data_IF_941582292113
#
_entry.id   IF_941582292113
#
_cell.length_a   1.000
_cell.length_b   1.000
_cell.length_c   1.000
_cell.angle_alpha   90.00
_cell.angle_beta   90.00
_cell.angle_gamma   90.00
#
_symmetry.space_group_name_H-M   'P 1'
#
loop_
_entity.id
_entity.type
_entity.pdbx_description
1 polymer ?
#
# COMPACT_ATOMS: atom_id res chain seq x y z
N UNK A 1 5.46 -11.27 12.48
CA UNK A 1 4.43 -11.04 11.57
C UNK A 1 4.85 -10.25 10.21
N UNK A 2 4.68 -10.56 8.89
CA UNK A 2 4.90 -9.89 7.82
C UNK A 2 4.23 -8.92 7.34
N UNK A 3 5.14 -7.76 7.13
CA UNK A 3 4.10 -6.14 6.78
C UNK A 3 4.91 -5.94 5.00
N UNK A 4 4.06 -5.79 3.83
CA UNK A 4 4.41 -5.60 2.93
C UNK A 4 3.58 -4.01 2.73
N UNK A 5 4.44 -2.89 1.75
CA UNK A 5 3.68 -1.68 0.88
C UNK A 5 4.02 -1.78 0.00
N UNK A 6 3.16 -1.89 -0.79
CA UNK A 6 3.16 -0.95 -2.70
C UNK A 6 3.34 0.52 -2.28
N UNK A 7 4.19 1.30 -3.01
CA UNK A 7 4.24 2.38 -2.49
C UNK A 7 5.15 3.13 -3.15
N UNK A 8 5.39 4.55 -3.92
CA UNK A 8 5.97 4.93 -5.30
C UNK A 8 7.37 5.53 -3.94
N UNK A 9 7.30 5.43 -2.73
CA UNK A 9 7.86 6.45 -1.94
C UNK A 9 8.83 5.58 -0.54
N UNK A 10 9.35 4.44 -1.17
CA UNK A 10 10.00 3.20 -0.41
C UNK A 10 11.31 4.12 0.93
N UNK A 11 11.24 5.31 0.50
CA UNK A 11 12.55 6.09 1.28
C UNK A 11 11.46 6.68 2.78
N UNK A 12 10.43 6.69 2.75
CA UNK A 12 9.84 7.15 3.59
C UNK A 12 9.42 6.17 4.87
N UNK A 13 9.48 5.19 4.84
CA UNK A 13 9.68 3.79 6.03
C UNK A 13 10.91 3.94 6.56
N UNK A 14 12.07 4.13 6.06
CA UNK A 14 12.94 4.33 7.00
C UNK A 14 12.57 4.84 8.11
N UNK A 15 11.32 5.80 8.42
CA UNK A 15 10.67 6.30 9.52
C UNK A 15 10.49 4.57 10.52
N UNK A 16 9.81 3.81 9.93
CA UNK A 16 9.42 2.16 10.15
C UNK A 16 10.51 2.12 11.25
N UNK A 17 11.79 2.04 10.47
CA UNK A 17 13.19 1.54 10.64
C UNK A 17 13.89 2.01 12.80
N UNK A 18 13.30 2.88 13.49
CA UNK A 18 13.58 3.38 14.28
C UNK A 18 13.11 3.21 15.41
N UNK A 19 13.12 2.93 16.58
CA UNK A 19 12.47 3.07 17.68
C UNK A 19 12.18 2.10 18.21
N UNK A 20 10.74 0.99 18.28
CA UNK A 20 10.32 -0.08 18.95
C UNK A 20 9.99 -0.79 17.70
N UNK A 21 9.95 0.22 16.57
CA UNK A 21 9.69 -1.12 15.42
C UNK A 21 10.50 -1.18 14.10
N UNK A 22 11.69 -0.59 14.80
CA UNK A 22 13.27 -0.25 14.39
C UNK A 22 13.88 -2.37 15.10
N UNK A 23 13.68 -1.91 16.39
CA UNK A 23 14.05 -2.96 17.19
C UNK A 23 13.30 -4.49 17.02
N UNK A 24 12.55 -4.41 16.70
CA UNK A 24 11.43 -5.29 15.71
C UNK A 24 11.56 -6.19 14.49
N UNK A 25 12.05 -5.24 13.66
CA UNK A 25 12.93 -5.53 12.38
C UNK A 25 13.86 -6.02 12.44
N UNK A 26 14.52 -5.03 13.13
CA UNK A 26 16.44 -5.82 13.77
C UNK A 26 16.02 -7.26 14.45
N UNK A 27 15.54 -7.42 15.14
CA UNK A 27 15.30 -8.82 15.92
C UNK A 27 14.71 -9.84 14.73
N UNK A 28 14.23 -9.78 14.53
CA UNK A 28 13.20 -10.51 13.17
C UNK A 28 11.50 -10.79 13.72
N UNK A 29 11.74 -9.91 14.76
CA UNK A 29 10.06 -10.25 15.22
C UNK A 29 8.93 -9.64 14.18
N UNK A 30 8.78 -8.93 13.57
CA UNK A 30 8.67 -8.65 12.16
C UNK A 30 9.37 -8.18 11.17
N UNK A 31 8.75 -8.62 9.69
CA UNK A 31 9.71 -8.08 8.72
C UNK A 31 8.76 -7.04 7.78
N UNK A 32 9.02 -6.32 7.21
CA UNK A 32 8.52 -5.34 6.44
C UNK A 32 9.35 -5.42 4.67
N UNK A 33 8.93 -5.18 3.95
CA UNK A 33 9.05 -5.78 2.52
C UNK A 33 8.84 -4.38 1.80
N UNK A 34 9.18 -3.85 1.09
CA UNK A 34 8.91 -2.80 0.37
C UNK A 34 8.59 -2.93 -0.91
N UNK A 35 7.35 -2.79 -2.04
CA UNK A 35 7.79 -3.12 -3.23
C UNK A 35 6.95 -1.33 -3.85
N UNK A 36 8.05 -1.45 -5.61
CA UNK A 36 7.48 0.05 -6.13
C UNK A 36 7.22 -0.28 -7.26
N UNK A 37 6.11 0.31 -7.55
CA UNK A 37 5.97 -0.09 -8.61
C UNK A 37 6.85 0.51 -10.23
N UNK A 38 6.98 1.86 -9.46
CA UNK A 38 8.21 2.16 -10.95
C UNK A 38 8.84 0.86 -11.03
N UNK A 39 9.22 0.01 -10.27
CA UNK A 39 10.16 -1.18 -10.68
C UNK A 39 9.42 -2.31 -11.68
N UNK A 40 8.36 -1.78 -11.79
CA UNK A 40 7.70 -2.93 -12.67
C UNK A 40 7.52 -2.13 -14.30
N UNK A 41 7.76 -1.46 -14.48
CA UNK A 41 7.13 -0.04 -15.92
C UNK A 41 8.27 -0.71 -16.80
N UNK A 42 7.51 -0.26 -17.66
CA UNK A 42 8.20 -1.13 -19.05
C UNK A 42 8.93 0.24 -19.99
N UNK A 43 8.23 1.08 -19.79
CA UNK A 43 9.03 2.45 -20.11
C UNK A 43 10.14 3.59 -19.85
N UNK A 44 11.25 3.95 -20.75
CA UNK A 44 12.25 4.99 -20.13
C UNK A 44 12.04 5.36 -18.97
N UNK A 45 10.27 6.59 -19.14
CA UNK A 45 10.32 7.44 -17.91
C UNK A 45 10.23 6.81 -16.65
N UNK A 46 9.65 5.58 -16.49
CA UNK A 46 8.87 4.80 -15.40
C UNK A 46 7.81 5.47 -14.85
N UNK A 47 6.79 5.88 -15.96
CA UNK A 47 5.40 6.09 -16.02
C UNK A 47 4.88 5.23 -15.30
N UNK A 48 3.92 5.84 -13.68
CA UNK A 48 2.80 5.08 -12.76
C UNK A 48 1.90 5.63 -12.58
N UNK A 49 1.66 6.62 -13.64
CA UNK A 49 0.78 7.10 -13.15
C UNK A 49 -0.08 7.53 -14.80
N UNK A 50 -1.42 8.00 -15.13
CA UNK A 50 -2.23 8.13 -16.10
C UNK A 50 -3.73 9.29 -16.08
N UNK A 51 -3.94 9.41 -17.20
CA UNK A 51 -5.37 10.53 -16.93
C UNK A 51 -6.51 9.46 -16.91
N UNK A 52 -7.13 10.03 -15.82
CA UNK A 52 -8.53 9.45 -15.90
C UNK A 52 -9.16 9.23 -17.19
N UNK A 53 -9.98 8.00 -17.45
CA UNK A 53 -11.27 8.25 -18.50
C UNK A 53 -12.05 8.91 -17.89
N UNK A 54 -12.93 9.50 -18.97
CA UNK A 54 -13.89 10.68 -18.59
C UNK A 54 -13.53 11.81 -18.48
N UNK A 55 -11.92 12.13 -18.51
CA UNK A 55 -11.37 13.37 -17.81
C UNK A 55 -11.58 14.13 -16.40
N UNK A 56 -11.21 15.38 -16.30
CA UNK A 56 -10.94 15.85 -14.87
C UNK A 56 -9.94 16.20 -14.82
N UNK A 57 -9.58 16.94 -13.50
CA UNK A 57 -8.13 17.08 -13.10
C UNK A 57 -7.44 16.14 -12.53
N UNK A 58 -5.93 16.06 -12.47
CA UNK A 58 -5.40 14.96 -11.59
C UNK A 58 -4.90 13.94 -12.47
N UNK A 59 -4.42 12.86 -11.61
CA UNK A 59 -3.95 11.19 -12.47
C UNK A 59 -4.26 10.35 -11.31
N UNK A 60 -4.42 9.69 -12.42
CA UNK A 60 -4.70 8.14 -11.24
C UNK A 60 -3.62 7.04 -11.58
N UNK A 61 -2.98 6.09 -10.84
CA UNK A 61 -2.22 5.23 -10.54
C UNK A 61 -2.35 4.48 -11.53
N UNK A 62 -1.29 3.82 -12.59
CA UNK A 62 -1.52 3.31 -13.94
C UNK A 62 -1.42 1.68 -13.22
N UNK A 63 -2.70 1.17 -14.13
CA UNK A 63 -3.12 -0.42 -13.55
C UNK A 63 -2.05 -1.26 -13.64
N UNK A 64 -1.61 -1.59 -14.77
CA UNK A 64 0.12 -2.28 -14.93
C UNK A 64 0.78 -2.67 -14.43
N UNK A 65 1.91 -1.54 -13.49
CA UNK A 65 2.54 -1.43 -12.82
C UNK A 65 2.18 -1.47 -11.78
N UNK A 66 1.29 -1.25 -10.93
CA UNK A 66 0.61 -1.62 -9.90
C UNK A 66 0.35 -2.92 -9.37
N UNK A 67 -0.45 -3.55 -10.38
CA UNK A 67 -0.92 -5.00 -10.63
C UNK A 67 0.29 -5.73 -10.49
N UNK A 68 1.45 -5.48 -11.35
CA UNK A 68 2.90 -6.44 -10.89
C UNK A 68 3.27 -6.20 -10.01
N UNK A 69 3.45 -5.48 -9.16
CA UNK A 69 3.80 -4.98 -8.03
C UNK A 69 3.54 -5.60 -6.89
N UNK A 70 1.65 -5.92 -7.25
CA UNK A 70 0.81 -6.39 -5.90
C UNK A 70 0.98 -8.00 -5.99
N UNK A 71 0.95 -8.34 -7.45
CA UNK A 71 1.05 -9.94 -7.53
C UNK A 71 2.40 -10.24 -7.20
N UNK A 72 3.60 -9.63 -7.26
CA UNK A 72 4.85 -9.87 -6.74
C UNK A 72 5.10 -9.99 -5.16
N UNK A 73 4.24 -8.78 -4.12
CA UNK A 73 4.34 -8.89 -2.98
C UNK A 73 3.07 -10.07 -2.75
N UNK A 74 2.15 -10.39 -3.57
CA UNK A 74 1.36 -11.88 -3.33
C UNK A 74 2.02 -13.20 -3.39
N UNK A 75 2.65 -13.09 -4.30
CA UNK A 75 3.74 -14.09 -4.69
C UNK A 75 4.24 -14.50 -3.31
N UNK A 76 5.20 -13.12 -2.84
CA UNK A 76 5.67 -13.65 -1.79
C UNK A 76 5.98 -13.56 -0.46
N UNK A 77 4.33 -13.54 -0.02
CA UNK A 77 2.88 -12.97 0.96
C UNK A 77 2.10 -14.16 0.80
N UNK A 78 1.47 -15.42 0.00
CA UNK A 78 0.20 -15.56 -0.12
C UNK A 78 -1.34 -15.62 0.54
N UNK A 79 -0.52 -15.95 1.57
CA UNK A 79 -2.15 -16.02 3.02
C UNK A 79 -1.71 -14.71 3.36
N UNK A 80 -1.17 -13.35 2.99
CA UNK A 80 -1.50 -11.96 3.69
C UNK A 80 -3.05 -11.60 3.13
N UNK A 81 -3.40 -11.18 3.58
CA UNK A 81 -4.77 -9.87 3.04
C UNK A 81 -3.99 -8.45 2.48
N UNK A 82 -4.59 -8.16 1.36
CA UNK A 82 -4.26 -7.39 0.81
C UNK A 82 -5.39 -5.93 1.44
N UNK A 83 -4.61 -4.87 1.69
CA UNK A 83 -5.29 -3.47 2.06
C UNK A 83 -5.01 -2.37 1.51
N UNK A 84 -6.34 -1.91 0.46
CA UNK A 84 -6.43 -0.61 0.20
C UNK A 84 -6.33 0.80 1.38
N UNK A 85 -5.37 1.44 1.45
CA UNK A 85 -5.28 2.26 2.50
C UNK A 85 -6.05 4.66 1.94
N UNK A 86 -6.65 4.22 1.91
CA UNK A 86 -8.00 5.38 1.42
C UNK A 86 -9.17 5.87 1.87
N UNK A 87 -9.35 7.00 2.05
CA UNK A 87 -10.18 7.83 2.52
C UNK A 87 -11.77 7.33 2.73
N UNK A 88 -11.83 6.67 1.08
CA UNK A 88 -13.16 5.85 1.40
C UNK A 88 -13.32 4.76 2.71
N UNK A 89 -12.59 3.83 2.85
CA UNK A 89 -12.50 2.71 3.61
C UNK A 89 -12.80 2.92 4.80
N UNK A 90 -12.89 1.63 5.67
CA UNK A 90 -13.38 1.83 7.11
C UNK A 90 -12.78 2.46 8.31
N UNK A 91 -12.94 3.15 8.90
CA UNK A 91 -12.24 4.02 10.12
C UNK A 91 -11.63 3.23 10.64
N UNK A 92 -10.43 2.94 10.56
CA UNK A 92 -9.35 2.02 11.35
C UNK A 92 -9.13 2.72 13.21
N UNK A 93 -9.08 1.75 13.76
CA UNK A 93 -9.55 1.82 15.38
C UNK A 93 -8.58 0.97 16.06
N UNK A 94 -8.73 0.80 16.97
CA UNK A 94 -7.81 -0.16 18.29
C UNK A 94 -8.10 -1.81 18.45
N UNK A 95 -9.21 -1.74 17.86
CA UNK A 95 -9.91 -3.07 17.60
C UNK A 95 -9.41 -3.79 16.46
N UNK A 96 -9.86 -3.11 15.38
CA UNK A 96 -9.23 -2.90 13.97
C UNK A 96 -7.32 -3.80 14.09
N UNK A 97 -6.96 -2.53 14.71
CA UNK A 97 -5.36 -3.32 15.16
C UNK A 97 -5.43 -4.43 15.92
N UNK A 98 -5.93 -4.62 16.68
CA UNK A 98 -6.04 -6.25 17.63
C UNK A 98 -5.86 -7.30 16.58
N UNK A 99 -7.56 -7.19 16.10
CA UNK A 99 -7.56 -8.16 15.44
C UNK A 99 -6.55 -8.30 13.78
N UNK A 100 -6.47 -7.21 13.44
CA UNK A 100 -5.22 -7.38 12.36
C UNK A 100 -3.86 -7.79 12.75
N UNK A 101 -3.59 -7.79 14.00
CA UNK A 101 -2.21 -8.37 14.50
C UNK A 101 -2.27 -9.92 14.72
N UNK A 102 -3.23 -10.88 14.79
CA UNK A 102 -3.66 -11.72 14.70
C UNK A 102 -2.99 -12.71 13.53
N UNK A 103 -3.11 -11.38 12.24
CA UNK A 103 -2.71 -12.42 11.22
C UNK A 103 -1.04 -12.51 11.22
N UNK A 104 -0.90 -13.29 10.13
CA UNK A 104 -0.04 -13.55 10.05
C UNK A 104 1.15 -12.86 8.99
N UNK A 105 0.43 -11.67 8.05
CA UNK A 105 0.80 -10.98 7.14
C UNK A 105 -0.23 -9.86 6.82
N UNK A 106 0.03 -8.68 6.11
CA UNK A 106 -0.62 -7.82 5.56
C UNK A 106 0.35 -7.50 3.98
N UNK A 107 -0.37 -6.86 3.60
CA UNK A 107 0.05 -6.13 2.37
C UNK A 107 -0.69 -4.99 1.88
N UNK A 108 -0.53 -3.63 2.08
CA UNK A 108 -0.82 -2.68 2.07
C UNK A 108 -0.60 -1.57 1.05
N UNK A 109 -1.99 -1.20 0.22
CA UNK A 109 -1.55 -0.14 -1.36
C UNK A 109 -1.21 1.26 -0.94
N UNK A 110 -0.55 1.98 -0.71
CA UNK A 110 -0.53 3.17 -0.66
C UNK A 110 -0.88 4.09 -1.29
N UNK A 111 -1.85 4.38 -1.80
CA UNK A 111 -2.28 5.16 -3.13
C UNK A 111 -1.66 6.73 -3.10
N UNK A 112 -1.73 7.06 -4.41
CA UNK A 112 -1.07 8.40 -4.77
C UNK A 112 -1.83 8.77 -5.35
N UNK A 113 -1.93 10.69 -6.18
CA UNK A 113 -2.61 11.32 -7.30
C UNK A 113 -3.84 11.24 -6.33
N UNK A 114 -5.05 11.30 -7.12
CA UNK A 114 -6.44 11.19 -7.27
C UNK A 114 -7.03 9.91 -6.49
N UNK A 115 -6.07 8.59 -7.02
CA UNK A 115 -6.05 7.60 -6.27
C UNK A 115 -5.43 6.23 -7.16
N UNK A 116 -6.46 4.98 -7.57
CA UNK A 116 -6.02 4.08 -8.07
C UNK A 116 -7.54 3.25 -8.88
N UNK A 117 -6.92 2.72 -9.95
CA UNK A 117 -8.01 2.47 -10.70
C UNK A 117 -9.58 1.63 -10.48
N UNK A 118 -10.30 1.56 -10.03
CA UNK A 118 -11.47 1.08 -9.44
C UNK A 118 -11.53 -0.64 -9.46
N UNK A 119 -11.26 -1.10 -11.24
CA UNK A 119 -10.90 -2.20 -11.71
C UNK A 119 -10.12 -3.27 -10.80
N UNK A 120 -8.95 -2.37 -10.09
CA UNK A 120 -7.72 -2.90 -9.50
C UNK A 120 -8.31 -3.19 -8.02
N UNK A 121 -8.53 -2.34 -7.04
CA UNK A 121 -9.90 -2.78 -5.93
C UNK A 121 -10.51 -3.92 -6.23
N UNK A 122 -11.50 -4.15 -6.69
CA UNK A 122 -12.29 -5.16 -7.23
C UNK A 122 -11.85 -6.68 -7.31
N UNK A 123 -10.80 -6.50 -8.35
CA UNK A 123 -9.77 -7.55 -8.44
C UNK A 123 -8.88 -8.18 -7.65
N UNK A 124 -8.95 -7.45 -6.56
CA UNK A 124 -6.82 -7.29 -5.77
C UNK A 124 -7.02 -6.85 -4.57
N UNK A 125 -7.74 -6.06 -3.61
CA UNK A 125 -8.14 -5.70 -2.63
C UNK A 125 -9.56 -6.54 -1.80
N UNK A 126 -8.13 -6.83 -0.85
CA UNK A 126 -9.43 -7.53 0.64
C UNK A 126 -10.21 -6.83 1.02
N UNK A 127 -9.79 -4.97 1.50
CA UNK A 127 -10.16 -4.38 2.67
C UNK A 127 -9.77 -3.10 2.05
N UNK A 128 -10.85 -2.14 2.51
CA UNK A 128 -10.62 -0.84 2.27
C UNK A 128 -10.07 -0.17 4.08
N UNK A 129 -9.10 1.12 4.28
CA UNK A 129 -9.17 1.45 5.57
C UNK A 129 -8.57 2.68 5.53
N UNK A 130 -9.05 3.37 5.93
CA UNK A 130 -8.83 5.18 6.56
C UNK A 130 -8.51 5.42 8.11
N UNK A 131 -7.66 6.38 8.11
CA UNK A 131 -6.92 6.90 8.99
C UNK A 131 -7.50 7.66 9.71
N UNK A 132 -8.15 8.08 9.36
CA UNK A 132 -9.30 9.47 9.70
C UNK A 132 -10.38 10.22 8.71
N UNK A 133 -10.89 11.10 9.20
CA UNK A 133 -11.64 12.32 8.47
C UNK A 133 -10.57 13.43 7.83
N UNK A 134 -9.44 13.22 7.42
CA UNK A 134 -8.75 14.16 6.72
C UNK A 134 -8.29 13.52 5.06
N UNK A 135 -7.69 14.32 4.75
CA UNK A 135 -6.54 13.84 3.26
C UNK A 135 -5.75 14.27 3.43
N UNK A 136 -4.82 13.19 3.02
CA UNK A 136 -3.31 12.94 3.38
C UNK A 136 -3.22 13.03 1.35
N UNK A 137 -1.56 13.38 1.54
CA UNK A 137 -0.89 13.63 0.09
C UNK A 137 -0.84 11.57 -0.48
N UNK A 138 -1.08 11.21 0.25
CA UNK A 138 -0.67 9.48 -0.29
C UNK A 138 -0.96 8.63 1.07
N UNK A 139 -1.62 7.49 0.48
CA UNK A 139 -1.37 6.17 1.58
C UNK A 139 0.12 5.77 2.94
N UNK A 140 0.90 6.68 2.31
CA UNK A 140 1.98 5.93 3.02
C UNK A 140 2.16 6.20 4.58
N UNK A 141 2.08 7.64 5.15
CA UNK A 141 1.47 8.07 6.12
C UNK A 141 0.36 6.94 7.14
N UNK A 142 -0.56 6.56 6.34
CA UNK A 142 -1.30 5.66 7.05
C UNK A 142 -1.27 4.17 6.93
N UNK A 143 0.00 3.76 6.19
CA UNK A 143 0.87 3.12 6.01
C UNK A 143 1.49 2.44 7.57
N UNK A 144 2.14 3.37 7.90
CA UNK A 144 3.35 3.84 8.77
C UNK A 144 2.37 4.00 10.26
#
# INVERSE_FOLDING_TARGET
MRFDVITLFPEMFQAARLGVTGKALEGEQASLQLWNPRDYTEDNHRTVDDRPYGGGPGMVMKVDPLKAALQQAKDAAPDSQVIYLTPQGQRFDQKAAREMAQRSGIIMLAGRYEGIDERLVDCCVDEEWSIGDYVLSGGELAAM
#
